data_IF_382060851106
#
_entry.id   IF_382060851106
#
_cell.length_a   1.000
_cell.length_b   1.000
_cell.length_c   1.000
_cell.angle_alpha   90.00
_cell.angle_beta   90.00
_cell.angle_gamma   90.00
#
_symmetry.space_group_name_H-M   'P 1'
#
loop_
_entity.id
_entity.type
_entity.pdbx_description
1 polymer ?
#
# COMPACT_ATOMS: atom_id res chain seq x y z
N UNK A 1 14.67 37.65 66.80
CA UNK A 1 14.68 36.06 67.04
C UNK A 1 12.74 36.17 65.40
N UNK A 2 14.01 34.82 64.55
CA UNK A 2 13.09 34.14 63.59
C UNK A 2 12.59 35.32 62.60
N UNK A 3 13.31 34.86 61.24
CA UNK A 3 13.80 33.70 60.62
C UNK A 3 13.01 32.83 60.07
N UNK A 4 13.22 32.69 58.63
CA UNK A 4 12.71 31.57 57.56
C UNK A 4 11.50 31.79 56.67
N UNK A 5 10.69 31.50 55.35
CA UNK A 5 11.48 31.40 54.48
C UNK A 5 10.54 32.02 53.12
N UNK A 6 11.44 32.25 51.76
CA UNK A 6 10.89 32.32 50.59
C UNK A 6 10.87 30.92 50.00
N UNK A 7 9.63 30.39 49.84
CA UNK A 7 9.64 29.38 48.71
C UNK A 7 8.45 29.70 47.72
N UNK A 8 8.99 29.86 46.65
CA UNK A 8 8.02 30.06 45.39
C UNK A 8 7.87 28.63 44.80
N UNK A 9 6.65 28.59 44.79
CA UNK A 9 5.90 27.20 44.06
C UNK A 9 5.88 27.70 42.74
N UNK A 10 6.69 27.56 41.61
CA UNK A 10 6.39 27.29 40.03
C UNK A 10 5.84 26.56 40.07
N UNK A 11 4.21 26.63 38.74
CA UNK A 11 4.01 26.09 38.42
C UNK A 11 3.64 24.65 37.72
N UNK A 12 3.83 23.20 37.68
CA UNK A 12 3.54 22.57 36.48
C UNK A 12 2.54 22.10 36.27
N UNK A 13 2.12 22.52 35.33
CA UNK A 13 0.80 21.83 34.87
C UNK A 13 1.12 21.02 34.16
N UNK A 14 0.80 19.72 34.18
CA UNK A 14 1.27 18.43 33.19
C UNK A 14 0.26 18.49 32.16
N UNK A 15 0.66 19.01 31.11
CA UNK A 15 -0.56 18.71 29.92
C UNK A 15 -0.55 17.40 29.02
N UNK A 16 -1.57 16.62 29.32
CA UNK A 16 -0.78 15.46 28.16
C UNK A 16 -1.75 15.65 27.61
N UNK A 17 -0.90 15.91 26.95
CA UNK A 17 -1.67 15.92 24.61
C UNK A 17 -2.40 14.74 24.99
N UNK A 18 -3.24 14.28 24.79
CA UNK A 18 -4.56 13.57 24.14
C UNK A 18 -4.38 13.43 22.72
N UNK A 19 -3.26 12.70 22.43
CA UNK A 19 -3.27 12.71 20.90
C UNK A 19 -4.27 11.04 20.57
N UNK A 20 -5.49 11.88 20.08
CA UNK A 20 -6.39 11.24 19.74
C UNK A 20 -5.78 10.52 17.93
N UNK A 21 -5.47 9.24 18.16
CA UNK A 21 -5.53 8.42 16.96
C UNK A 21 -6.55 7.96 16.36
N UNK A 22 -7.03 9.32 15.75
CA UNK A 22 -8.35 9.01 14.92
C UNK A 22 -7.17 8.36 13.51
N UNK A 23 -6.52 6.91 13.91
CA UNK A 23 -6.69 5.94 12.85
C UNK A 23 -8.36 5.60 12.31
N UNK A 24 -8.52 6.59 11.62
CA UNK A 24 -9.42 6.13 10.38
C UNK A 24 -8.56 5.31 9.31
N UNK A 25 -8.92 3.75 10.40
CA UNK A 25 -8.66 2.31 9.48
C UNK A 25 -9.23 2.57 8.00
N UNK A 26 -8.86 3.36 6.89
CA UNK A 26 -9.47 3.20 5.61
C UNK A 26 -9.78 1.67 5.39
N UNK A 27 -10.14 1.60 5.29
CA UNK A 27 -10.96 0.11 5.10
C UNK A 27 -10.48 -0.09 3.18
N UNK A 28 -8.99 -1.08 2.94
CA UNK A 28 -8.75 -0.83 1.44
C UNK A 28 -10.27 -1.65 1.10
N UNK A 29 -10.50 -1.34 -0.85
CA UNK A 29 -11.25 -1.76 -1.50
C UNK A 29 -11.34 -3.52 -1.43
N UNK A 30 -12.26 -4.53 -0.98
CA UNK A 30 -12.61 -5.00 -0.83
C UNK A 30 -12.04 -6.24 -2.53
N UNK A 31 -11.03 -6.95 -2.38
CA UNK A 31 -10.36 -7.69 -3.40
C UNK A 31 -11.60 -8.42 -4.21
N UNK A 32 -12.87 -9.01 -3.61
CA UNK A 32 -13.99 -9.78 -4.11
C UNK A 32 -14.48 -8.71 -4.92
N UNK A 33 -14.31 -7.87 -4.93
CA UNK A 33 -15.75 -6.35 -5.37
C UNK A 33 -15.04 -5.48 -6.62
N UNK A 34 -13.52 -6.20 -6.82
CA UNK A 34 -12.52 -5.47 -8.21
C UNK A 34 -13.42 -6.04 -9.47
N UNK A 35 -14.14 -5.18 -10.38
CA UNK A 35 -14.75 -5.66 -11.26
C UNK A 35 -13.69 -5.98 -12.65
N UNK A 36 -14.35 -7.00 -13.80
CA UNK A 36 -13.76 -7.04 -15.09
C UNK A 36 -13.88 -5.75 -15.39
N UNK A 37 -12.93 -4.48 -16.46
CA UNK A 37 -11.68 -5.23 -16.32
C UNK A 37 -10.67 -5.23 -16.04
N UNK A 38 -10.20 -5.18 -14.82
CA UNK A 38 -9.71 -4.76 -13.73
C UNK A 38 -8.95 -5.94 -13.37
N UNK A 39 -7.54 -5.93 -13.16
CA UNK A 39 -6.81 -7.48 -12.33
C UNK A 39 -6.68 -6.66 -10.87
N UNK A 40 -5.80 -5.85 -10.95
CA UNK A 40 -5.30 -5.05 -9.46
C UNK A 40 -5.40 -3.22 -9.00
N UNK A 41 -5.40 -3.13 -7.89
CA UNK A 41 -5.40 -1.79 -7.77
C UNK A 41 -3.67 -1.39 -6.82
N UNK A 42 -3.05 -0.47 -7.56
CA UNK A 42 -1.51 -0.13 -6.90
C UNK A 42 -1.86 0.98 -6.51
N UNK A 43 -1.44 1.19 -5.17
CA UNK A 43 -1.36 2.21 -4.07
C UNK A 43 0.07 2.47 -3.93
N UNK A 44 0.16 3.90 -3.50
CA UNK A 44 1.73 4.19 -2.64
C UNK A 44 1.72 4.67 -1.31
N UNK A 45 0.25 4.39 -1.02
CA UNK A 45 -0.09 4.00 0.81
C UNK A 45 -0.18 2.70 0.63
N UNK A 46 0.49 2.48 2.26
CA UNK A 46 -0.13 0.95 2.85
C UNK A 46 -2.01 1.16 3.41
N UNK A 47 -2.44 2.05 3.34
CA UNK A 47 -3.73 2.54 4.46
C UNK A 47 -4.73 2.52 3.21
N UNK A 48 -4.45 2.56 1.76
CA UNK A 48 -5.63 2.49 0.33
C UNK A 48 -6.04 4.20 0.48
N UNK A 49 -5.48 5.38 1.38
CA UNK A 49 -5.93 6.36 1.00
C UNK A 49 -5.69 7.16 0.31
N UNK A 50 -4.43 7.19 0.00
CA UNK A 50 -3.78 7.71 -1.28
C UNK A 50 -4.26 7.53 -2.60
N UNK A 51 -3.42 8.26 -3.98
CA UNK A 51 -3.90 7.99 -5.33
C UNK A 51 -3.24 6.36 -5.68
N UNK A 52 -4.05 5.68 -6.27
CA UNK A 52 -3.70 4.22 -7.20
C UNK A 52 -3.87 4.37 -8.62
N UNK A 53 -3.16 3.32 -9.56
CA UNK A 53 -3.33 3.39 -10.53
C UNK A 53 -4.20 1.74 -10.76
N UNK A 54 -4.68 1.78 -11.88
CA UNK A 54 -5.55 0.87 -12.10
C UNK A 54 -5.49 -0.33 -12.97
N UNK A 55 -4.47 -1.49 -12.89
CA UNK A 55 -4.32 -2.76 -13.65
C UNK A 55 -5.05 -2.86 -14.83
N UNK A 56 -5.20 -3.42 -15.65
CA UNK A 56 -5.77 -3.87 -16.73
C UNK A 56 -5.79 -5.34 -16.82
N UNK A 57 -6.24 -6.08 -17.03
CA UNK A 57 -6.12 -7.79 -17.23
C UNK A 57 -5.94 -8.00 -18.23
N UNK A 58 -4.97 -9.09 -18.34
CA UNK A 58 -4.21 -9.44 -19.69
C UNK A 58 -3.11 -8.48 -20.15
N UNK A 59 -2.93 -7.82 -19.26
CA UNK A 59 -1.88 -5.91 -20.22
C UNK A 59 -0.34 -6.64 -19.75
N UNK A 60 0.39 -6.28 -19.95
CA UNK A 60 2.04 -5.60 -19.93
C UNK A 60 2.02 -4.11 -20.23
N UNK A 61 2.70 -3.74 -19.02
CA UNK A 61 3.60 -2.57 -19.05
C UNK A 61 4.61 -2.55 -19.00
N UNK A 62 4.73 -2.03 -19.77
CA UNK A 62 6.50 -1.65 -19.76
C UNK A 62 6.53 -0.77 -19.03
N UNK A 63 6.79 0.22 -19.11
CA UNK A 63 6.99 1.47 -18.10
C UNK A 63 5.69 2.06 -17.67
N UNK A 64 5.75 2.09 -16.14
CA UNK A 64 4.97 2.59 -15.42
C UNK A 64 5.03 4.16 -15.38
N UNK A 65 3.83 5.22 -16.04
CA UNK A 65 3.38 6.48 -15.75
C UNK A 65 4.85 6.68 -14.78
N UNK A 66 5.27 8.49 -14.77
CA UNK A 66 5.85 8.49 -13.90
C UNK A 66 5.41 8.58 -12.47
N UNK A 67 4.50 9.31 -12.56
CA UNK A 67 3.26 9.38 -11.01
C UNK A 67 3.59 8.08 -10.01
N UNK A 68 3.39 6.51 -10.61
CA UNK A 68 3.06 5.58 -10.23
C UNK A 68 4.92 4.88 -9.95
N UNK A 69 5.71 5.32 -11.10
CA UNK A 69 7.42 4.24 -11.08
C UNK A 69 8.16 4.47 -9.25
N UNK A 70 8.66 3.70 -9.26
CA UNK A 70 9.19 3.65 -8.01
C UNK A 70 8.11 4.31 -6.54
N UNK A 71 7.22 4.12 -6.35
CA UNK A 71 6.05 5.00 -5.44
C UNK A 71 4.95 3.67 -5.03
N UNK A 72 5.41 2.38 -6.01
CA UNK A 72 3.76 1.54 -5.23
C UNK A 72 4.43 0.80 -4.30
N UNK A 73 3.43 0.87 -3.30
CA UNK A 73 3.74 0.18 -1.63
C UNK A 73 2.58 -0.90 -1.21
N UNK A 74 1.72 -0.79 -2.46
CA UNK A 74 0.96 -1.87 -1.98
C UNK A 74 0.01 -2.23 -3.14
N UNK A 75 -0.36 -3.55 -3.61
CA UNK A 75 -1.06 -4.29 -4.38
C UNK A 75 -2.25 -5.21 -3.97
N UNK A 76 -3.64 -4.64 -4.26
CA UNK A 76 -4.64 -5.29 -4.17
C UNK A 76 -5.13 -6.05 -5.76
N UNK A 77 -5.07 -7.39 -5.56
CA UNK A 77 -5.37 -8.36 -6.42
C UNK A 77 -6.54 -8.63 -6.52
N UNK A 78 -7.66 -8.66 -8.15
CA UNK A 78 -8.80 -9.73 -8.40
C UNK A 78 -8.29 -10.91 -7.89
N UNK A 79 -9.11 -11.82 -7.13
CA UNK A 79 -9.05 -12.94 -6.97
C UNK A 79 -8.99 -14.03 -7.59
N UNK A 80 -9.07 -14.08 -9.33
CA UNK A 80 -9.08 -14.59 -10.38
C UNK A 80 -7.61 -14.55 -10.96
N UNK A 81 -6.41 -13.25 -10.81
CA UNK A 81 -5.53 -12.53 -11.22
C UNK A 81 -4.27 -13.35 -10.77
N UNK A 82 -3.30 -12.69 -11.38
CA UNK A 82 -2.28 -12.83 -10.75
C UNK A 82 -0.94 -11.21 -11.56
N UNK A 83 -0.36 -10.82 -10.87
CA UNK A 83 0.22 -9.48 -11.12
C UNK A 83 1.57 -9.78 -10.48
N UNK A 84 2.76 -9.53 -11.83
CA UNK A 84 4.30 -9.47 -11.79
C UNK A 84 4.69 -8.53 -12.18
N UNK A 85 5.18 -7.62 -10.92
CA UNK A 85 5.79 -6.86 -10.56
C UNK A 85 7.71 -6.87 -10.70
N UNK A 86 8.18 -5.55 -11.43
CA UNK A 86 9.48 -5.77 -12.14
C UNK A 86 9.81 -4.37 -11.39
N UNK A 87 11.20 -4.82 -10.95
CA UNK A 87 12.44 -3.29 -10.60
C UNK A 87 12.71 -2.82 -12.22
N UNK A 88 12.61 -3.28 -13.28
CA UNK A 88 13.35 -2.64 -13.91
C UNK A 88 12.23 -2.55 -15.15
N UNK A 89 12.05 -1.01 -16.25
CA UNK A 89 11.52 -0.60 -17.25
C UNK A 89 11.79 -2.52 -18.07
N UNK A 90 10.59 -2.45 -19.21
CA UNK A 90 10.50 -3.13 -19.92
C UNK A 90 10.57 -4.88 -19.48
N UNK A 91 10.41 -5.24 -18.23
CA UNK A 91 9.95 -6.81 -17.82
C UNK A 91 11.30 -7.09 -17.44
N UNK A 92 12.13 -6.37 -16.95
CA UNK A 92 13.64 -7.00 -16.36
C UNK A 92 13.99 -6.71 -15.26
N UNK A 93 14.74 -6.92 -15.01
CA UNK A 93 15.47 -7.20 -13.25
C UNK A 93 14.79 -8.37 -12.25
N UNK A 94 14.58 -8.10 -11.08
CA UNK A 94 14.10 -8.92 -10.43
C UNK A 94 12.65 -8.31 -10.42
N UNK A 95 11.52 -9.48 -9.89
CA UNK A 95 10.35 -9.11 -9.91
C UNK A 95 9.68 -9.91 -8.79
N UNK A 96 8.28 -9.20 -8.66
CA UNK A 96 7.30 -10.19 -7.43
C UNK A 96 6.02 -10.34 -8.48
N UNK A 97 6.26 -12.05 -8.02
CA UNK A 97 4.95 -12.69 -8.81
C UNK A 97 4.11 -13.02 -7.29
N UNK A 98 2.81 -11.88 -7.80
CA UNK A 98 1.67 -11.53 -6.72
C UNK A 98 0.60 -12.55 -6.77
N UNK A 99 -0.48 -12.70 -5.99
CA UNK A 99 -2.09 -13.41 -6.83
C UNK A 99 -2.22 -14.87 -6.24
N UNK A 100 -3.09 -15.48 -6.60
CA UNK A 100 -3.33 -17.02 -6.56
C UNK A 100 -4.30 -17.25 -5.28
N UNK A 101 -4.70 -16.42 -3.89
CA UNK A 101 -5.37 -16.25 -2.68
C UNK A 101 -3.93 -16.63 -1.98
N UNK A 102 -2.58 -16.40 -2.04
CA UNK A 102 -1.56 -16.41 -1.28
C UNK A 102 -1.33 -15.62 -0.02
N UNK A 103 -2.23 -14.24 -0.22
CA UNK A 103 -2.09 -13.35 0.90
C UNK A 103 -3.93 -13.47 1.33
N UNK A 104 -3.95 -13.11 2.70
CA UNK A 104 -5.23 -12.85 3.17
C UNK A 104 -5.85 -12.15 2.46
N UNK A 105 -6.81 -11.83 1.62
CA UNK A 105 -7.52 -11.33 1.07
C UNK A 105 -6.81 -10.58 -0.09
N UNK A 106 -5.50 -11.19 -1.22
CA UNK A 106 -5.30 -10.71 -1.89
C UNK A 106 -4.59 -9.41 -1.64
N UNK A 107 -4.86 -9.18 -0.68
CA UNK A 107 -4.06 -7.79 -0.08
C UNK A 107 -2.36 -7.93 -0.34
N UNK A 108 -1.69 -7.23 -0.77
CA UNK A 108 0.23 -7.30 -0.70
C UNK A 108 0.62 -6.16 -0.41
N UNK A 109 1.19 -5.72 1.08
CA UNK A 109 2.04 -4.43 1.35
C UNK A 109 3.46 -5.01 1.38
N UNK A 110 4.16 -4.46 0.14
CA UNK A 110 5.40 -4.66 -1.45
C UNK A 110 6.42 -4.63 0.12
N UNK A 111 6.64 -3.71 1.34
CA UNK A 111 7.73 -3.71 2.09
C UNK A 111 8.28 -5.68 2.47
N UNK A 112 6.91 -6.12 2.98
CA UNK A 112 7.12 -7.36 3.13
C UNK A 112 7.69 -8.40 2.40
N UNK A 113 7.71 -8.05 0.96
CA UNK A 113 8.06 -8.88 -0.29
C UNK A 113 9.55 -8.21 -0.37
N UNK A 114 10.34 -6.85 0.40
CA UNK A 114 11.13 -6.06 0.08
C UNK A 114 11.44 -5.44 -1.65
N UNK A 115 9.81 -5.00 -1.76
CA UNK A 115 9.35 -4.66 -3.29
C UNK A 115 8.57 -3.05 -2.80
N UNK A 116 8.57 -2.76 -1.67
CA UNK A 116 8.41 -1.41 -1.93
C UNK A 116 9.51 -0.25 -2.48
N UNK A 117 8.32 0.44 -3.52
CA UNK A 117 8.73 1.41 -4.11
C UNK A 117 10.08 1.34 -5.21
N UNK A 118 9.61 0.20 -5.80
CA UNK A 118 10.79 -0.35 -6.71
C UNK A 118 9.54 -0.97 -8.28
N UNK A 119 8.88 -0.70 -8.38
CA UNK A 119 7.78 -1.19 -9.11
C UNK A 119 7.80 0.08 -10.78
N UNK A 120 8.55 -0.54 -11.23
CA UNK A 120 8.77 0.12 -12.55
C UNK A 120 8.19 -0.50 -13.64
N UNK A 121 7.48 -1.40 -13.84
CA UNK A 121 6.95 -2.59 -14.88
C UNK A 121 6.33 -3.67 -14.50
N UNK A 122 5.05 -3.99 -15.90
CA UNK A 122 4.20 -5.07 -14.80
C UNK A 122 3.69 -5.97 -15.77
N UNK A 123 3.14 -6.93 -15.89
CA UNK A 123 2.72 -7.69 -16.64
C UNK A 123 1.16 -8.31 -15.17
N UNK A 124 0.18 -8.22 -15.97
CA UNK A 124 -0.84 -9.01 -15.35
C UNK A 124 -1.63 -9.89 -16.03
N UNK A 125 -2.08 -11.05 -15.48
CA UNK A 125 -2.69 -12.21 -16.38
C UNK A 125 -4.17 -12.61 -14.69
N UNK A 126 -5.56 -12.70 -16.15
CA UNK A 126 -6.34 -13.46 -15.14
C UNK A 126 -6.80 -14.38 -15.86
N UNK A 127 -7.27 -15.50 -14.91
CA UNK A 127 -7.89 -16.71 -15.73
C UNK A 127 -9.60 -16.19 -16.04
N UNK A 128 -9.74 -15.64 -17.11
CA UNK A 128 -10.85 -15.15 -17.54
C UNK A 128 -11.72 -16.60 -17.48
N UNK A 129 -12.25 -16.38 -16.68
CA UNK A 129 -13.10 -17.58 -15.89
C UNK A 129 -13.04 -18.66 -16.68
N UNK A 130 -12.61 -19.92 -16.24
CA UNK A 130 -13.22 -21.14 -16.10
C UNK A 130 -14.62 -21.62 -16.26
N UNK A 131 -14.97 -21.03 -18.00
CA UNK A 131 -16.48 -21.91 -18.22
C UNK A 131 -16.82 -23.15 -18.17
#
# INVERSE_FOLDING_TARGET
>A
MRNWTVLINVATFYYIPLISFEQIFAVCPNFEDIPPPICAFLFTDDECSNAFCTVREDSLETELDPLWNDQITLAIIRPDCFLDLYDGANITETHRFLGGETSEGNVYVLKWYAFANRATSYFCFCNGFLN
#
